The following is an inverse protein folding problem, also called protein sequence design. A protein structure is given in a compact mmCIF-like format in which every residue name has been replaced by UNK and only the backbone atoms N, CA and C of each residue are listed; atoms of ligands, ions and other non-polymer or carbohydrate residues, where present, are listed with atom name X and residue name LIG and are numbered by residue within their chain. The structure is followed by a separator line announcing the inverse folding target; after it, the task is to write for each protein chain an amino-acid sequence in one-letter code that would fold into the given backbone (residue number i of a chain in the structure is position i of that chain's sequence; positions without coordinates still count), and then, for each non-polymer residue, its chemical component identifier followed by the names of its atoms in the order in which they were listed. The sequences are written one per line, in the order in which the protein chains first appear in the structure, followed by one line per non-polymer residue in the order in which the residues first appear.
data_IF_091958907647
#
_entry.id   IF_091958907647
#
_cell.length_a   1.000
_cell.length_b   1.000
_cell.length_c   1.000
_cell.angle_alpha   90.00
_cell.angle_beta   90.00
_cell.angle_gamma   90.00
#
_symmetry.space_group_name_H-M   'P 1'
#
loop_
_entity.id
_entity.type
_entity.pdbx_description
1 polymer ?
#
# COMPACT_ATOMS: atom_id res chain seq x y z
N UNK A 1 -3.68 8.60 -13.44
CA UNK A 1 -2.48 9.93 -12.77
C UNK A 1 -3.65 10.92 -12.57
N UNK A 2 -4.56 11.46 -13.50
CA UNK A 2 -5.43 12.71 -12.95
C UNK A 2 -5.71 12.96 -11.55
N UNK A 3 -6.39 11.61 -10.99
CA UNK A 3 -6.61 11.54 -9.68
C UNK A 3 -5.15 11.43 -8.24
N UNK A 4 -4.44 11.24 -9.21
CA UNK A 4 -2.94 11.41 -8.43
C UNK A 4 -2.33 12.87 -7.88
N UNK A 5 -3.25 13.35 -8.68
CA UNK A 5 -2.98 15.16 -8.36
C UNK A 5 -3.24 15.55 -7.34
N UNK A 6 -3.68 14.87 -6.19
CA UNK A 6 -4.02 15.20 -4.90
C UNK A 6 -2.58 15.10 -4.01
N UNK A 7 -1.90 14.44 -4.75
CA UNK A 7 -0.57 14.33 -4.04
C UNK A 7 0.36 16.17 -3.58
N UNK A 8 -0.01 16.71 -4.97
CA UNK A 8 -0.15 18.64 -4.81
C UNK A 8 -0.62 18.99 -3.19
N UNK A 9 -1.36 18.54 -2.46
CA UNK A 9 -2.75 19.13 -1.49
C UNK A 9 -1.50 18.67 -0.57
N UNK A 10 -0.33 19.88 0.16
CA UNK A 10 0.29 19.54 0.90
C UNK A 10 0.71 20.91 1.04
N UNK A 11 0.61 20.98 2.99
CA UNK A 11 1.38 22.07 3.49
C UNK A 11 2.85 22.10 4.14
N UNK A 12 3.53 23.42 4.35
CA UNK A 12 4.67 23.61 4.74
C UNK A 12 4.37 23.24 6.63
N UNK A 13 3.32 23.72 7.13
CA UNK A 13 2.65 23.84 8.60
C UNK A 13 2.21 22.51 9.00
N UNK A 14 1.29 21.92 8.31
CA UNK A 14 1.10 20.16 8.61
C UNK A 14 1.80 19.45 7.45
N UNK A 15 2.45 18.33 8.13
CA UNK A 15 3.17 17.17 7.35
C UNK A 15 2.55 16.45 7.17
N UNK A 16 1.62 16.12 8.03
CA UNK A 16 0.75 15.11 7.43
C UNK A 16 -0.75 14.73 6.18
N UNK A 17 -0.77 16.20 6.05
CA UNK A 17 -1.76 17.08 5.22
C UNK A 17 -1.94 15.72 3.80
N UNK A 18 -0.28 15.53 3.38
CA UNK A 18 -0.47 14.56 2.06
C UNK A 18 -0.79 13.41 2.11
N UNK A 19 -0.52 12.52 3.39
CA UNK A 19 -0.62 11.52 3.39
C UNK A 19 -2.48 11.00 3.82
N UNK A 20 -2.69 12.48 4.34
CA UNK A 20 -4.68 12.49 4.48
C UNK A 20 -5.32 12.28 3.12
N UNK A 21 -4.95 13.24 2.57
CA UNK A 21 -5.68 13.61 1.25
C UNK A 21 -5.43 12.55 0.11
N UNK A 22 -3.88 12.06 -0.09
CA UNK A 22 -3.58 11.23 -1.04
C UNK A 22 -4.61 10.12 -0.67
N UNK A 23 -4.77 9.99 -2.22
CA UNK A 23 -5.82 8.69 -2.55
C UNK A 23 -7.17 8.46 -1.85
N UNK A 24 -7.63 10.00 -1.45
CA UNK A 24 -8.70 10.27 -0.77
C UNK A 24 -9.98 10.50 -1.62
N UNK A 25 -10.57 11.55 -1.74
CA UNK A 25 -11.68 12.02 -2.43
C UNK A 25 -11.36 11.39 -3.81
N UNK A 26 -10.60 11.91 -4.31
CA UNK A 26 -9.78 11.58 -6.18
C UNK A 26 -10.50 10.71 -6.25
N UNK A 27 -9.90 9.58 -5.65
CA UNK A 27 -10.28 8.44 -5.63
C UNK A 27 -11.58 7.77 -5.54
N UNK A 28 -12.63 8.65 -5.27
CA UNK A 28 -13.87 7.94 -4.39
C UNK A 28 -14.33 7.58 -6.04
N UNK A 29 -15.60 6.70 -6.03
CA UNK A 29 -16.30 6.74 -6.97
C UNK A 29 -17.34 7.38 -6.75
N UNK A 30 -17.79 8.47 -5.87
CA UNK A 30 -18.96 9.47 -5.71
C UNK A 30 -18.35 10.56 -5.97
N UNK A 31 -16.77 11.10 -6.47
CA UNK A 31 -16.60 12.25 -7.18
C UNK A 31 -16.00 11.72 -8.45
N UNK A 32 -15.57 10.16 -9.24
CA UNK A 32 -15.35 10.20 -10.60
C UNK A 32 -16.35 10.77 -11.33
N UNK A 33 -17.69 11.29 -11.52
CA UNK A 33 -18.38 11.79 -12.43
C UNK A 33 -17.57 13.14 -12.76
N UNK A 34 -17.64 14.00 -11.51
CA UNK A 34 -17.34 15.30 -11.31
C UNK A 34 -15.63 14.94 -11.78
N UNK A 35 -15.05 14.53 -11.33
CA UNK A 35 -13.38 14.88 -11.60
C UNK A 35 -13.08 14.22 -13.47
N UNK A 36 -14.30 13.27 -13.61
CA UNK A 36 -14.21 12.56 -15.01
C UNK A 36 -14.42 13.89 -16.06
N UNK A 37 -15.65 14.98 -15.75
CA UNK A 37 -16.09 15.73 -16.18
C UNK A 37 -15.13 16.90 -16.51
N UNK A 38 -14.37 17.52 -15.67
CA UNK A 38 -13.47 18.08 -15.31
C UNK A 38 -12.48 17.77 -16.10
N UNK A 39 -11.31 17.12 -16.00
CA UNK A 39 -10.82 16.48 -17.10
C UNK A 39 -11.41 16.11 -18.75
N UNK A 40 -11.79 15.89 -18.70
CA UNK A 40 -12.87 15.37 -19.89
C UNK A 40 -13.12 17.07 -20.30
N UNK A 41 -13.53 18.05 -19.82
CA UNK A 41 -13.50 19.33 -20.37
C UNK A 41 -12.06 20.15 -20.82
N UNK A 42 -11.66 19.85 -19.74
CA UNK A 42 -9.61 20.32 -20.58
C UNK A 42 -9.42 19.48 -21.87
N UNK A 43 -9.48 18.28 -22.13
CA UNK A 43 -8.93 16.79 -23.05
C UNK A 43 -9.77 17.85 -24.32
N UNK A 44 -11.12 17.88 -23.89
CA UNK A 44 -12.08 18.57 -25.39
C UNK A 44 -11.20 19.52 -25.85
N UNK A 45 -10.91 20.74 -25.53
CA UNK A 45 -9.79 21.74 -26.01
C UNK A 45 -8.87 21.07 -27.18
N UNK A 46 -8.19 20.23 -26.70
CA UNK A 46 -6.97 19.28 -27.30
C UNK A 46 -7.66 18.72 -28.65
N UNK A 47 -8.96 17.81 -28.14
CA UNK A 47 -9.10 16.25 -28.24
C UNK A 47 -10.75 17.16 -29.24
N UNK A 48 -10.95 17.98 -29.81
CA UNK A 48 -12.48 18.21 -30.28
C UNK A 48 -12.35 18.28 -32.06
N UNK A 49 -11.54 17.99 -32.57
CA UNK A 49 -11.18 17.62 -34.34
C UNK A 49 -11.47 16.22 -34.41
N UNK A 50 -11.07 15.55 -33.47
CA UNK A 50 -10.61 13.99 -33.87
C UNK A 50 -11.92 13.22 -33.06
N UNK A 51 -12.37 13.60 -31.46
CA UNK A 51 -13.11 12.82 -30.82
C UNK A 51 -14.53 13.93 -30.11
N UNK A 52 -15.79 13.10 -30.36
CA UNK A 52 -16.55 13.93 -29.37
C UNK A 52 -16.59 13.84 -28.13
N UNK A 53 -16.69 14.94 -26.89
CA UNK A 53 -16.92 15.26 -26.17
C UNK A 53 -16.92 13.70 -25.24
N UNK A 54 -18.60 13.29 -25.46
CA UNK A 54 -18.96 11.88 -24.86
C UNK A 54 -18.14 10.36 -24.74
N UNK A 55 -17.09 10.35 -26.11
CA UNK A 55 -15.84 9.57 -26.31
C UNK A 55 -14.79 9.87 -25.09
N UNK A 56 -14.33 11.02 -24.79
CA UNK A 56 -13.62 11.55 -24.27
C UNK A 56 -14.36 11.50 -22.69
N UNK A 57 -15.12 11.71 -22.33
CA UNK A 57 -15.74 11.32 -20.77
C UNK A 57 -15.92 10.12 -20.74
N UNK A 58 -16.23 8.82 -21.56
CA UNK A 58 -16.41 7.41 -21.21
C UNK A 58 -14.74 7.30 -21.31
N UNK A 59 -13.66 7.60 -22.01
CA UNK A 59 -12.50 6.99 -21.93
C UNK A 59 -11.78 7.62 -20.46
N UNK A 60 -12.17 8.57 -19.97
CA UNK A 60 -11.43 9.34 -19.31
C UNK A 60 -11.79 8.87 -17.61
N UNK A 61 -13.48 8.61 -18.04
CA UNK A 61 -14.27 7.97 -16.43
C UNK A 61 -13.39 6.72 -16.19
N UNK A 62 -13.84 5.54 -17.16
CA UNK A 62 -12.99 4.37 -17.16
C UNK A 62 -11.97 4.65 -16.75
N UNK A 63 -11.14 5.44 -17.11
CA UNK A 63 -9.26 5.18 -16.71
C UNK A 63 -9.38 5.57 -15.10
N UNK A 64 -10.09 6.54 -14.84
CA UNK A 64 -10.19 6.76 -13.62
C UNK A 64 -10.82 5.72 -12.89
N UNK A 65 -12.21 5.21 -12.87
CA UNK A 65 -12.44 3.74 -12.40
C UNK A 65 -11.68 2.86 -12.60
N UNK A 66 -10.54 2.26 -13.30
CA UNK A 66 -9.80 1.34 -12.92
C UNK A 66 -8.63 2.01 -12.27
N UNK A 67 -7.77 3.41 -12.42
CA UNK A 67 -6.80 3.45 -11.45
C UNK A 67 -7.05 3.21 -10.29
N UNK A 68 -8.84 4.18 -9.85
CA UNK A 68 -8.87 4.20 -8.39
C UNK A 68 -9.24 2.46 -7.26
N UNK A 69 -9.73 1.62 -8.95
CA UNK A 69 -9.69 0.14 -8.15
C UNK A 69 -8.58 -0.47 -7.92
N UNK A 70 -7.50 -0.35 -9.15
CA UNK A 70 -6.31 -1.24 -8.71
C UNK A 70 -5.33 -0.24 -7.62
N UNK A 71 -5.82 0.78 -7.20
CA UNK A 71 -5.25 1.82 -6.34
C UNK A 71 -5.84 0.68 -5.15
N UNK A 72 -7.11 0.11 -5.06
CA UNK A 72 -7.89 -0.41 -3.67
C UNK A 72 -7.03 -1.91 -3.85
N UNK A 73 -6.32 -2.46 -4.63
CA UNK A 73 -5.82 -3.67 -5.11
C UNK A 73 -4.36 -3.71 -4.27
N UNK A 74 -3.39 -2.55 -3.70
CA UNK A 74 -2.39 -2.21 -3.33
C UNK A 74 -2.46 -2.38 -1.53
N UNK A 75 -1.49 -2.49 -1.31
CA UNK A 75 -1.73 -2.12 0.23
C UNK A 75 -1.92 -0.82 0.79
N UNK A 76 -1.45 0.38 0.01
CA UNK A 76 -1.83 1.64 0.28
C UNK A 76 -3.05 2.46 0.42
N UNK A 77 -3.81 1.71 -0.37
CA UNK A 77 -5.77 1.95 -0.46
C UNK A 77 -6.09 2.68 -1.06
N UNK A 78 -7.37 2.88 -1.19
CA UNK A 78 -8.40 4.04 -1.35
C UNK A 78 -9.30 4.67 -0.78
N UNK A 79 -9.66 5.26 -0.16
CA UNK A 79 -11.23 6.00 0.36
C UNK A 79 -12.33 5.90 -0.86
N UNK A 80 -12.16 4.83 -1.20
CA UNK A 80 -13.44 4.41 -2.51
C UNK A 80 -14.82 4.80 -2.23
N UNK A 81 -15.27 4.91 -0.97
CA UNK A 81 -17.06 5.37 -0.82
C UNK A 81 -16.70 6.37 -0.17
N UNK A 82 -15.61 7.39 0.11
CA UNK A 82 -15.60 8.86 0.64
C UNK A 82 -16.59 9.40 -0.20
N UNK A 83 -17.85 10.15 0.49
CA UNK A 83 -17.74 10.81 1.41
C UNK A 83 -18.84 10.09 2.55
N UNK A 84 -18.60 9.07 2.37
CA UNK A 84 -20.25 7.72 3.28
C UNK A 84 -19.07 6.93 3.75
N UNK A 85 -17.91 6.68 3.86
CA UNK A 85 -16.49 6.05 4.40
C UNK A 85 -15.17 6.50 4.38
N UNK A 86 -14.69 7.43 5.22
CA UNK A 86 -13.65 7.46 5.10
C UNK A 86 -12.14 6.33 5.74
N UNK A 87 -13.02 4.85 5.55
CA UNK A 87 -12.21 3.71 5.17
C UNK A 87 -11.32 3.36 4.32
N UNK A 88 -9.80 3.27 4.11
CA UNK A 88 -9.17 2.55 3.32
C UNK A 88 -9.62 1.42 2.80
N UNK A 89 -9.41 1.54 1.83
CA UNK A 89 -10.08 -0.42 1.36
C UNK A 89 -8.43 -1.03 0.45
N UNK A 90 -7.91 -1.55 1.39
CA UNK A 90 -6.48 -2.06 1.00
C UNK A 90 -6.81 -3.99 0.35
N UNK A 91 -6.89 -4.49 -0.86
CA UNK A 91 -6.83 -5.71 -0.95
C UNK A 91 -5.75 -6.62 -0.52
N UNK A 92 -4.38 -5.91 -0.90
CA UNK A 92 -3.05 -6.35 -0.52
C UNK A 92 -2.48 -7.43 -0.95
N UNK A 93 -3.18 -7.60 -2.14
CA UNK A 93 -3.31 -8.69 -3.21
C UNK A 93 -1.69 -8.14 -4.52
N UNK A 94 -1.89 -7.05 -4.79
CA UNK A 94 -0.73 -6.20 -5.77
C UNK A 94 0.31 -5.44 -5.22
N UNK A 95 1.85 -5.42 -5.60
CA UNK A 95 2.67 -4.42 -5.48
C UNK A 95 2.03 -3.28 -5.74
N UNK A 96 2.59 -1.93 -5.49
CA UNK A 96 2.50 -0.46 -6.08
C UNK A 96 2.95 -0.65 -6.99
N UNK A 97 4.32 -1.76 -7.61
CA UNK A 97 4.97 -1.74 -8.54
C UNK A 97 5.62 -2.71 -9.05
N UNK A 98 4.73 -3.69 -10.02
CA UNK A 98 4.85 -5.06 -9.75
C UNK A 98 5.16 -4.72 -11.75
N UNK A 99 6.46 -5.28 -11.91
CA UNK A 99 6.90 -5.19 -13.17
C UNK A 99 6.28 -6.42 -14.31
N UNK A 100 6.16 -7.36 -13.73
CA UNK A 100 5.16 -8.39 -14.51
C UNK A 100 3.74 -7.71 -15.13
N UNK A 101 2.98 -7.25 -14.46
CA UNK A 101 1.42 -6.72 -14.64
C UNK A 101 2.03 -5.72 -15.62
N UNK A 102 2.70 -4.40 -15.23
CA UNK A 102 2.95 -3.52 -15.99
C UNK A 102 3.74 -3.49 -17.34
N UNK A 103 4.66 -4.63 -17.30
CA UNK A 103 5.45 -4.84 -18.63
C UNK A 103 4.47 -5.61 -19.52
N UNK A 104 3.59 -6.32 -19.35
CA UNK A 104 2.64 -7.50 -19.70
C UNK A 104 1.76 -6.04 -20.84
N UNK A 105 0.96 -5.03 -19.83
CA UNK A 105 0.46 -4.43 -20.41
C UNK A 105 0.96 -3.40 -21.52
N UNK A 106 2.43 -2.81 -21.30
CA UNK A 106 2.69 -2.59 -22.20
C UNK A 106 3.07 -2.95 -23.74
N UNK A 107 3.37 -4.54 -23.09
CA UNK A 107 3.70 -5.01 -24.53
C UNK A 107 2.42 -5.17 -25.27
N UNK A 108 0.80 -5.73 -24.40
CA UNK A 108 -0.24 -5.59 -25.22
C UNK A 108 -0.69 -4.47 -25.76
N UNK A 109 -0.49 -3.29 -25.20
CA UNK A 109 -0.69 -1.73 -25.97
C UNK A 109 0.36 -1.56 -27.20
N UNK A 110 1.44 -2.16 -27.07
CA UNK A 110 2.03 -1.88 -28.10
C UNK A 110 1.72 -2.57 -28.99
N UNK A 111 1.70 -3.82 -29.31
CA UNK A 111 0.95 -4.84 -30.11
C UNK A 111 -0.62 -4.20 -30.75
N UNK A 112 -1.20 -3.53 -29.81
CA UNK A 112 -2.50 -3.00 -30.47
C UNK A 112 -2.48 -1.71 -31.26
N UNK A 113 -1.72 -0.90 -30.82
CA UNK A 113 -0.95 0.00 -31.52
C UNK A 113 -0.18 -0.22 -33.02
N UNK A 114 0.37 -1.20 -33.03
CA UNK A 114 1.38 -1.41 -34.11
C UNK A 114 0.40 -2.27 -35.10
N UNK A 115 -0.18 -2.88 -34.67
CA UNK A 115 -1.40 -4.22 -35.12
C UNK A 115 -2.26 -3.59 -35.57
N UNK A 116 -2.72 -2.50 -35.55
CA UNK A 116 -3.87 -1.57 -35.26
C UNK A 116 -5.47 -2.78 -35.23
N UNK A 117 -5.30 -3.60 -34.19
CA UNK A 117 -6.14 -4.44 -33.78
C UNK A 117 -6.60 -4.45 -31.73
N UNK A 118 -7.81 -4.50 -32.31
CA UNK A 118 -8.57 -4.49 -30.60
C UNK A 118 -8.36 -6.27 -29.98
N UNK A 119 -8.23 -6.61 -31.01
CA UNK A 119 -7.71 -7.86 -29.76
C UNK A 119 -7.18 -7.97 -28.63
N UNK A 120 -5.86 -7.77 -29.22
CA UNK A 120 -4.79 -6.88 -27.94
C UNK A 120 -5.19 -6.50 -26.88
N UNK A 121 -5.70 -5.29 -26.87
CA UNK A 121 -6.59 -4.78 -25.86
C UNK A 121 -7.56 -5.54 -25.16
N UNK A 122 -8.13 -6.66 -25.54
CA UNK A 122 -8.98 -7.40 -24.83
C UNK A 122 -8.04 -8.63 -24.30
N UNK A 123 -6.88 -9.38 -24.53
CA UNK A 123 -6.43 -10.00 -24.04
C UNK A 123 -5.37 -9.17 -23.16
N UNK A 124 -5.02 -7.79 -23.41
CA UNK A 124 -4.75 -6.90 -22.07
C UNK A 124 -5.81 -7.49 -20.57
N UNK A 125 -6.97 -6.80 -21.08
CA UNK A 125 -7.70 -6.78 -19.88
C UNK A 125 -7.93 -8.28 -19.36
N UNK A 126 -8.21 -9.30 -20.28
CA UNK A 126 -8.29 -10.87 -19.99
C UNK A 126 -6.97 -10.98 -18.63
N UNK A 127 -5.61 -10.84 -19.57
CA UNK A 127 -4.28 -10.81 -18.52
C UNK A 127 -4.67 -10.24 -17.28
N UNK A 128 -5.34 -9.06 -17.27
CA UNK A 128 -5.23 -8.04 -15.85
C UNK A 128 -6.21 -8.85 -15.18
N UNK A 129 -7.46 -9.20 -15.05
CA UNK A 129 -8.44 -10.11 -14.89
C UNK A 129 -7.81 -10.79 -13.74
N UNK A 130 -6.97 -11.77 -14.77
CA UNK A 130 -6.70 -13.17 -14.61
C UNK A 130 -5.43 -13.26 -13.50
N UNK A 131 -4.80 -12.06 -13.94
CA UNK A 131 -3.50 -11.22 -12.45
C UNK A 131 -4.24 -11.79 -11.70
N UNK A 132 -4.92 -10.57 -11.92
CA UNK A 132 -5.24 -10.26 -10.27
C UNK A 132 -6.09 -11.02 -8.72
N UNK A 133 -7.20 -11.95 -10.22
CA UNK A 133 -7.77 -13.02 -9.22
C UNK A 133 -6.60 -14.12 -8.95
N UNK A 134 -5.23 -14.30 -9.43
CA UNK A 134 -4.64 -15.36 -9.37
C UNK A 134 -3.70 -14.86 -7.96
N UNK A 135 -3.11 -13.38 -7.87
CA UNK A 135 -3.38 -12.71 -7.01
C UNK A 135 -3.24 -12.69 -5.42
N UNK A 136 -5.24 -12.96 -5.98
CA UNK A 136 -5.78 -12.78 -4.57
C UNK A 136 -6.12 -14.03 -3.73
N UNK A 137 -6.22 -15.30 -4.65
CA UNK A 137 -5.53 -16.33 -4.93
C UNK A 137 -4.52 -16.78 -3.79
N UNK A 138 -3.43 -16.27 -4.15
CA UNK A 138 -1.96 -16.44 -3.42
C UNK A 138 -1.90 -15.56 -2.22
N UNK A 139 -2.63 -14.43 -1.88
CA UNK A 139 -2.83 -13.77 -0.68
C UNK A 139 -3.39 -14.66 0.26
N UNK A 140 -4.66 -15.11 -0.30
CA UNK A 140 -5.57 -16.38 0.69
C UNK A 140 -4.55 -17.47 0.99
N UNK A 141 -3.37 -17.96 0.51
CA UNK A 141 -2.49 -19.12 0.49
C UNK A 141 -2.01 -18.78 1.67
N UNK A 142 -0.92 -17.34 1.24
CA UNK A 142 -0.27 -16.77 2.30
C UNK A 142 -1.00 -16.58 3.94
N UNK A 143 -2.02 -16.06 3.69
CA UNK A 143 -2.66 -16.11 5.01
C UNK A 143 -3.47 -17.38 5.34
N UNK A 144 -3.55 -18.28 5.01
CA UNK A 144 -3.58 -19.51 5.57
C UNK A 144 -2.27 -20.44 5.98
N UNK A 145 -1.42 -20.05 5.73
CA UNK A 145 0.53 -20.53 5.73
C UNK A 145 0.22 -19.96 7.07
N UNK A 146 0.49 -18.38 7.18
CA UNK A 146 0.97 -17.57 8.51
C UNK A 146 -0.10 -18.08 9.61
N UNK A 147 -1.27 -18.28 8.94
CA UNK A 147 -2.69 -18.62 10.51
C UNK A 147 -1.94 -20.36 10.71
N UNK A 148 -1.56 -21.18 10.23
CA UNK A 148 -0.84 -22.44 10.01
C UNK A 148 0.35 -22.29 11.48
N UNK A 149 1.08 -21.59 11.02
CA UNK A 149 2.13 -21.02 11.58
C UNK A 149 1.87 -20.36 12.59
N UNK A 150 0.87 -19.80 13.38
CA UNK A 150 0.96 -18.94 14.32
C UNK A 150 -0.12 -20.26 15.55
N UNK A 151 -0.56 -21.46 14.59
CA UNK A 151 -1.29 -21.93 15.86
C UNK A 151 0.31 -23.19 16.21
N UNK A 152 0.78 -24.17 15.28
CA UNK A 152 2.26 -24.24 15.48
C UNK A 152 3.08 -23.53 16.86
N UNK A 153 3.04 -22.30 16.93
CA UNK A 153 3.44 -21.35 18.20
C UNK A 153 2.52 -21.52 19.27
N UNK A 154 1.46 -22.04 18.79
CA UNK A 154 0.24 -22.14 19.79
C UNK A 154 -0.16 -20.29 20.24
N UNK A 155 -0.17 -19.60 19.46
CA UNK A 155 -0.59 -18.17 19.29
C UNK A 155 -2.10 -17.52 18.37
N UNK A 156 -2.69 -17.16 19.39
CA UNK A 156 -4.55 -16.99 19.10
C UNK A 156 -4.12 -15.69 18.08
N UNK A 157 -4.19 -15.52 16.73
CA UNK A 157 -4.27 -14.37 16.53
C UNK A 157 -5.46 -13.19 16.52
N UNK A 158 -4.90 -12.49 17.00
CA UNK A 158 -6.64 -10.87 16.85
C UNK A 158 -6.59 -10.64 15.45
N UNK A 159 -5.17 -10.27 14.80
CA UNK A 159 -5.27 -9.16 14.02
C UNK A 159 -4.00 -10.11 13.11
N UNK A 160 -4.30 -9.97 11.48
CA UNK A 160 -3.46 -10.27 10.62
C UNK A 160 -3.49 -9.72 9.44
N UNK A 161 -2.20 -9.56 9.00
CA UNK A 161 -1.94 -8.65 7.71
C UNK A 161 -0.91 -9.17 6.88
N UNK A 162 -1.00 -9.46 5.60
CA UNK A 162 -0.01 -10.09 4.64
C UNK A 162 -0.51 -9.38 2.97
N UNK A 163 0.99 -9.07 2.86
CA UNK A 163 1.16 -8.39 2.11
C UNK A 163 2.41 -8.96 0.79
N UNK A 164 2.26 -8.56 -0.53
CA UNK A 164 3.60 -9.11 -1.51
C UNK A 164 4.67 -8.04 -1.20
N UNK A 165 6.04 -7.90 -1.35
CA UNK A 165 6.92 -7.76 -1.21
C UNK A 165 6.84 -6.51 -2.58
N UNK A 166 7.87 -5.36 -2.82
CA UNK A 166 7.82 -4.81 -3.92
C UNK A 166 8.23 -5.14 -5.34
N UNK A 167 7.43 -5.10 -6.34
CA UNK A 167 8.29 -5.79 -7.46
C UNK A 167 7.92 -7.50 -7.95
N UNK A 168 7.06 -8.27 -6.64
CA UNK A 168 6.94 -9.45 -7.22
C UNK A 168 5.78 -10.04 -6.36
N UNK A 169 5.06 -11.17 -6.69
CA UNK A 169 3.89 -11.84 -5.50
C UNK A 169 4.48 -13.52 -5.02
N UNK A 170 5.70 -13.25 -4.96
CA UNK A 170 6.73 -14.62 -4.49
C UNK A 170 7.03 -14.76 -3.33
N UNK A 171 7.41 -13.13 -2.39
CA UNK A 171 7.84 -12.66 -1.30
C UNK A 171 6.74 -11.63 -0.92
N UNK A 172 6.46 -12.78 0.92
CA UNK A 172 5.36 -11.91 1.26
C UNK A 172 5.90 -11.41 2.78
N UNK A 173 5.23 -10.31 3.06
CA UNK A 173 5.42 -9.48 4.52
C UNK A 173 4.29 -10.02 5.19
N UNK A 174 4.48 -10.60 6.77
CA UNK A 174 3.38 -11.15 7.34
C UNK A 174 3.60 -10.14 8.47
N UNK A 175 2.40 -10.07 8.84
CA UNK A 175 2.22 -9.09 10.19
C UNK A 175 1.12 -9.74 11.15
N UNK A 176 1.22 -10.43 11.97
CA UNK A 176 0.17 -10.99 13.04
C UNK A 176 0.25 -10.02 14.65
N UNK A 177 -1.10 -9.81 15.23
CA UNK A 177 -0.96 -9.81 16.66
C UNK A 177 -1.33 -10.75 17.21
N UNK A 178 -0.29 -10.96 18.40
CA UNK A 178 -0.58 -11.84 19.93
C UNK A 178 0.07 -11.62 20.88
N UNK A 179 -1.21 -11.57 22.34
CA UNK A 179 -0.48 -11.20 23.52
C UNK A 179 0.42 -9.75 23.57
N UNK A 180 -0.13 -8.84 22.92
CA UNK A 180 0.03 -7.59 22.55
C UNK A 180 1.47 -7.12 22.12
N UNK A 181 1.93 -7.99 21.56
CA UNK A 181 3.14 -8.39 20.03
C UNK A 181 2.71 -8.43 19.27
N UNK A 182 3.28 -7.60 18.02
CA UNK A 182 3.25 -8.28 16.42
C UNK A 182 4.57 -8.79 16.16
N UNK A 183 3.90 -9.81 15.98
CA UNK A 183 4.97 -10.92 15.45
C UNK A 183 5.17 -10.64 13.48
N UNK A 184 6.40 -9.86 13.32
CA UNK A 184 6.55 -9.66 11.67
C UNK A 184 7.41 -10.94 10.96
N UNK A 185 7.19 -12.05 10.28
CA UNK A 185 7.84 -12.67 9.32
C UNK A 185 7.78 -12.44 7.69
N UNK A 186 8.48 -12.95 7.13
CA UNK A 186 8.85 -12.90 5.32
C UNK A 186 8.50 -14.19 4.73
N UNK A 187 7.41 -14.31 4.33
CA UNK A 187 7.08 -15.72 3.84
C UNK A 187 7.42 -15.89 1.96
N UNK A 188 8.17 -17.19 1.65
CA UNK A 188 8.74 -17.28 0.55
C UNK A 188 7.25 -18.09 -0.02
N UNK A 189 6.43 -17.70 -0.68
CA UNK A 189 6.24 -18.79 -1.78
C UNK A 189 5.80 -19.20 -3.40
N UNK A 190 6.88 -19.29 -3.72
CA UNK A 190 6.76 -19.48 -4.95
C UNK A 190 5.53 -20.71 -5.74
N UNK A 191 5.67 -20.39 -7.25
CA UNK A 191 4.52 -20.73 -7.67
C UNK A 191 4.86 -22.95 -7.83
N UNK A 192 6.00 -23.21 -7.66
CA UNK A 192 6.18 -24.97 -7.53
C UNK A 192 6.57 -25.31 -6.41
N UNK A 193 7.23 -24.73 -5.77
CA UNK A 193 8.28 -25.22 -4.39
C UNK A 193 7.16 -24.75 -3.44
N UNK A 194 7.45 -25.42 -2.40
CA UNK A 194 6.48 -25.57 -0.75
C UNK A 194 7.34 -24.24 -0.41
N UNK A 195 6.22 -23.46 0.39
CA UNK A 195 6.35 -22.64 1.33
C UNK A 195 7.25 -22.46 2.12
N UNK A 196 8.22 -21.45 2.17
CA UNK A 196 8.97 -21.33 2.87
C UNK A 196 8.82 -19.93 4.47
N UNK A 197 9.45 -20.11 5.34
CA UNK A 197 8.98 -19.17 6.35
C UNK A 197 10.36 -18.71 6.15
N UNK A 198 10.72 -17.20 6.27
CA UNK A 198 12.15 -16.95 7.11
C UNK A 198 11.67 -16.23 8.48
N UNK A 199 12.02 -16.51 9.27
CA UNK A 199 11.51 -15.78 10.33
C UNK A 199 12.28 -14.65 10.70
N UNK A 200 11.39 -13.51 11.33
CA UNK A 200 11.62 -12.36 11.30
C UNK A 200 11.53 -11.66 12.76
N UNK A 201 11.39 -11.19 13.51
CA UNK A 201 11.34 -9.93 14.64
C UNK A 201 10.08 -9.93 15.21
N UNK A 202 9.72 -9.46 16.86
CA UNK A 202 8.95 -9.07 16.75
C UNK A 202 8.91 -7.67 17.87
N UNK A 203 8.12 -6.82 17.92
CA UNK A 203 7.81 -5.39 18.87
C UNK A 203 6.77 -5.80 19.48
N UNK A 204 6.19 -4.62 20.37
CA UNK A 204 5.20 -4.36 21.60
C UNK A 204 3.91 -3.58 20.59
N UNK A 205 2.77 -3.86 21.03
CA UNK A 205 1.70 -3.22 20.66
C UNK A 205 1.91 -2.35 21.48
N UNK A 206 1.48 -0.70 20.56
CA UNK A 206 1.72 0.64 21.30
C UNK A 206 0.09 0.88 21.23
N UNK A 207 -0.69 1.67 22.21
CA UNK A 207 -1.43 2.62 22.10
C UNK A 207 -1.82 3.81 22.19
N UNK A 208 -1.80 3.94 20.92
CA UNK A 208 -2.57 5.34 20.46
C UNK A 208 -2.38 6.25 21.39
N UNK A 209 -3.32 6.07 22.14
CA UNK A 209 -3.98 7.20 23.44
C UNK A 209 -3.48 7.27 24.57
N UNK A 210 -2.13 6.39 24.62
CA UNK A 210 -1.92 6.56 26.31
C UNK A 210 -0.31 6.41 26.07
N UNK A 211 0.54 6.11 24.97
CA UNK A 211 1.82 6.00 25.18
C UNK A 211 2.78 7.10 24.93
N UNK A 212 2.01 8.90 25.20
CA UNK A 212 2.45 10.02 25.51
C UNK A 212 1.65 10.61 26.33
N UNK A 213 1.69 11.14 27.68
CA UNK A 213 0.78 11.51 28.23
C UNK A 213 0.32 13.46 27.90
N UNK A 214 -0.19 13.29 26.64
CA UNK A 214 -0.76 15.01 25.86
C UNK A 214 -1.94 15.12 26.43
N UNK A 215 -2.16 16.37 26.43
CA UNK A 215 -3.85 16.59 26.61
C UNK A 215 -4.72 16.25 25.59
N UNK A 216 -6.19 16.94 25.41
CA UNK A 216 -7.20 16.23 24.85
C UNK A 216 -6.65 17.13 23.39
N UNK A 217 -6.52 18.30 23.35
CA UNK A 217 -6.34 19.57 22.56
C UNK A 217 -5.08 19.60 22.37
N UNK A 218 -3.92 18.36 22.14
CA UNK A 218 -2.60 18.53 21.89
C UNK A 218 -2.68 17.95 20.43
N UNK A 219 -1.73 18.98 19.39
CA UNK A 219 -1.53 18.45 18.26
C UNK A 219 -0.68 17.84 18.17
N UNK A 220 0.52 17.60 19.07
CA UNK A 220 0.91 15.61 19.04
C UNK A 220 0.18 14.55 18.67
N UNK A 221 -0.99 14.85 20.00
CA UNK A 221 -1.49 13.60 19.82
C UNK A 221 -3.01 13.34 18.80
N UNK A 222 -3.53 14.97 18.48
CA UNK A 222 -4.14 14.95 16.80
C UNK A 222 -3.30 13.85 15.77
N UNK A 223 -2.13 14.25 15.49
CA UNK A 223 -1.10 13.91 14.56
C UNK A 223 -0.99 12.63 14.80
N UNK A 224 -0.44 11.42 16.20
CA UNK A 224 -0.39 10.39 15.93
C UNK A 224 -1.65 9.50 15.89
N UNK A 225 -2.85 10.33 16.48
CA UNK A 225 -4.26 9.44 15.56
C UNK A 225 -4.31 9.43 14.24
N UNK A 226 -4.09 10.55 13.30
CA UNK A 226 -4.18 10.60 11.83
C UNK A 226 -3.26 9.70 11.23
N UNK A 227 -2.18 9.58 11.86
CA UNK A 227 -0.91 8.48 11.31
C UNK A 227 -1.55 7.43 11.61
N UNK A 228 -1.47 6.62 13.03
CA UNK A 228 -2.35 5.70 13.23
C UNK A 228 -3.66 4.97 12.30
N UNK A 229 -4.63 6.21 11.97
CA UNK A 229 -5.13 5.64 10.53
C UNK A 229 -4.80 5.66 9.94
N UNK A 230 -3.57 6.53 8.86
CA UNK A 230 -3.00 6.18 8.13
C UNK A 230 -2.34 4.87 7.85
N UNK A 231 -1.83 4.40 8.90
CA UNK A 231 -1.26 3.04 9.36
C UNK A 231 -2.07 2.34 9.47
N UNK A 232 -3.60 1.93 9.38
CA UNK A 232 -4.53 1.26 10.02
C UNK A 232 -4.11 0.43 11.47
N UNK A 233 -3.79 1.61 12.66
CA UNK A 233 -3.33 0.93 13.32
C UNK A 233 -2.48 -0.01 14.20
N UNK A 234 -1.55 0.11 12.54
CA UNK A 234 -0.06 -1.11 12.69
C UNK A 234 0.92 -0.11 12.69
N UNK A 235 0.95 0.28 14.10
CA UNK A 235 2.13 1.72 14.38
C UNK A 235 2.89 0.87 15.39
N UNK A 236 3.92 1.04 16.27
CA UNK A 236 5.13 0.67 17.15
C UNK A 236 5.99 1.97 17.37
N UNK A 237 6.72 1.73 18.05
CA UNK A 237 7.96 2.82 18.37
C UNK A 237 9.22 1.84 17.76
N UNK A 238 9.45 2.68 16.84
CA UNK A 238 10.79 2.47 16.04
C UNK A 238 11.95 2.40 16.49
N UNK A 239 12.82 1.05 16.63
CA UNK A 239 13.75 0.56 17.37
C UNK A 239 15.05 1.75 17.48
N UNK A 240 16.04 2.04 18.50
CA UNK A 240 17.10 2.59 18.67
C UNK A 240 16.75 4.15 18.19
N UNK A 241 15.44 4.48 18.20
CA UNK A 241 15.55 5.67 18.19
C UNK A 241 13.98 6.28 19.01
N UNK A 242 14.24 7.32 19.91
CA UNK A 242 13.46 8.09 20.72
C UNK A 242 12.19 8.97 20.39
N UNK A 243 11.20 8.58 20.19
CA UNK A 243 10.28 9.18 19.87
C UNK A 243 9.55 9.21 18.87
N UNK A 244 9.98 8.09 18.11
CA UNK A 244 9.59 7.67 16.61
C UNK A 244 8.61 6.67 16.61
N UNK A 245 7.43 6.98 16.05
CA UNK A 245 6.69 5.85 15.73
C UNK A 245 6.29 5.41 14.29
N UNK A 246 6.79 4.52 13.91
CA UNK A 246 6.46 4.26 12.51
C UNK A 246 5.85 2.88 12.10
N UNK A 247 5.09 3.41 10.62
CA UNK A 247 4.29 2.45 10.18
C UNK A 247 5.09 0.69 10.13
N UNK A 248 4.29 -0.09 10.53
CA UNK A 248 5.05 -1.63 10.83
C UNK A 248 4.36 -2.32 9.29
N UNK A 249 3.44 -1.77 8.26
CA UNK A 249 3.36 -2.35 7.89
C UNK A 249 4.09 -2.38 6.26
N UNK A 250 5.33 -1.54 6.64
CA UNK A 250 6.14 -1.03 5.03
C UNK A 250 7.56 -0.99 6.17
N UNK A 251 7.98 -2.53 6.00
CA UNK A 251 9.86 -2.45 6.54
C UNK A 251 10.44 -2.59 4.73
N UNK A 252 11.74 -2.29 5.19
CA UNK A 252 12.85 -2.17 4.58
C UNK A 252 12.73 -3.78 3.69
N UNK A 253 13.37 -4.57 4.53
CA UNK A 253 13.16 -6.17 4.51
C UNK A 253 11.84 -6.66 5.38
N UNK A 254 10.97 -7.41 4.10
CA UNK A 254 9.77 -8.00 4.94
C UNK A 254 9.57 -9.26 5.90
N UNK A 255 11.00 -9.20 6.80
CA UNK A 255 10.54 -9.60 8.20
C UNK A 255 11.44 -8.56 8.72
N UNK A 256 11.65 -7.45 9.18
CA UNK A 256 12.39 -6.40 9.69
C UNK A 256 11.44 -5.65 10.25
N UNK A 257 12.21 -4.79 11.36
CA UNK A 257 11.67 -3.51 12.27
C UNK A 257 11.80 -2.10 10.96
N UNK A 258 12.54 -2.13 10.47
CA UNK A 258 12.91 -1.19 9.64
C UNK A 258 12.23 -0.46 9.04
N UNK A 259 10.66 0.15 9.17
CA UNK A 259 10.10 1.13 8.24
C UNK A 259 10.71 1.64 7.37
N UNK A 260 9.50 2.05 6.51
CA UNK A 260 10.07 3.18 5.11
C UNK A 260 10.05 4.44 6.22
N UNK A 261 8.77 5.21 6.55
CA UNK A 261 8.47 6.20 7.37
C UNK A 261 8.13 6.19 8.57
N UNK A 262 7.53 6.91 9.33
CA UNK A 262 7.41 7.26 10.65
C UNK A 262 7.07 8.84 10.82
N UNK A 263 6.75 9.15 12.40
CA UNK A 263 6.50 10.41 12.56
C UNK A 263 7.43 10.14 13.66
N UNK A 264 8.25 11.36 14.04
CA UNK A 264 8.84 12.26 15.39
C UNK A 264 7.81 13.06 15.98
N UNK A 265 7.48 12.58 17.21
CA UNK A 265 6.84 12.92 18.13
C UNK A 265 7.45 13.87 19.16
N UNK A 266 7.19 15.08 19.34
CA UNK A 266 8.20 16.63 20.35
C UNK A 266 7.63 16.21 21.58
N UNK A 267 7.33 15.95 22.59
CA UNK A 267 6.71 15.98 23.82
C UNK A 267 6.61 16.68 24.47
N UNK A 268 7.78 17.96 24.70
CA UNK A 268 8.02 19.25 25.25
C UNK A 268 6.89 20.60 24.35
N UNK A 269 6.94 20.19 23.09
CA UNK A 269 6.03 20.83 22.24
C UNK A 269 4.79 20.02 21.57
N UNK A 270 3.65 20.14 22.46
CA UNK A 270 2.56 19.43 22.60
C UNK A 270 1.67 20.42 21.27
N UNK A 271 1.78 21.73 21.08
CA UNK A 271 1.08 22.69 20.27
C UNK A 271 1.47 22.75 19.24
N UNK A 272 2.72 21.53 18.63
CA UNK A 272 3.60 21.25 17.57
C UNK A 272 2.92 20.51 16.67
N UNK A 273 3.09 20.47 15.25
CA UNK A 273 3.01 19.22 14.65
C UNK A 273 4.27 18.51 15.00
N UNK A 274 3.96 17.05 14.56
CA UNK A 274 5.32 16.22 14.23
C UNK A 274 5.67 16.13 13.75
N UNK A 275 6.90 15.75 13.12
CA UNK A 275 7.85 15.69 11.92
C UNK A 275 7.48 14.30 11.10
N UNK A 276 7.32 14.20 9.54
CA UNK A 276 7.05 13.13 9.25
C UNK A 276 8.59 12.43 8.75
N UNK A 277 8.79 11.68 8.83
CA UNK A 277 10.08 11.28 8.35
C UNK A 277 10.31 9.96 7.37
N UNK A 278 11.70 10.34 6.39
CA UNK A 278 11.96 9.03 5.59
C UNK A 278 12.55 8.08 6.35
N UNK A 279 12.47 7.28 6.72
CA UNK A 279 13.45 5.99 7.46
C UNK A 279 14.04 5.16 6.15
N UNK A 280 13.85 5.40 5.13
CA UNK A 280 14.53 4.65 4.00
C UNK A 280 16.05 4.39 4.43
N UNK A 281 16.53 3.18 4.28
CA UNK A 281 17.79 2.75 4.23
C UNK A 281 18.40 1.49 3.53
N UNK A 282 18.46 1.98 1.96
CA UNK A 282 18.51 1.11 1.01
C UNK A 282 20.32 0.95 0.82
N UNK A 283 21.12 0.08 1.74
CA UNK A 283 22.01 -0.61 1.57
C UNK A 283 22.56 -1.62 0.86
N UNK A 284 23.70 -1.24 0.57
CA UNK A 284 24.64 -2.69 -0.20
C UNK A 284 23.99 -3.87 0.26
N UNK A 285 23.92 -4.48 1.62
CA UNK A 285 23.40 -5.53 2.31
C UNK A 285 21.79 -6.04 2.03
N UNK A 286 21.32 -4.55 2.24
CA UNK A 286 19.80 -4.72 1.72
C UNK A 286 19.71 -5.37 0.33
N UNK A 287 20.07 -5.12 -0.62
CA UNK A 287 19.82 -6.17 -2.13
C UNK A 287 20.19 -7.18 -2.24
N UNK A 288 21.38 -7.50 -1.33
CA UNK A 288 21.62 -8.95 -0.71
C UNK A 288 20.60 -9.60 -0.64
N UNK A 289 20.27 -9.48 0.86
CA UNK A 289 19.39 -9.78 1.57
C UNK A 289 18.12 -10.47 1.18
N UNK A 290 17.27 -9.38 0.65
CA UNK A 290 15.91 -9.36 -0.26
C UNK A 290 16.11 -10.36 -1.43
N UNK A 291 17.31 -10.09 -2.55
CA UNK A 291 17.38 -10.76 -3.23
C UNK A 291 17.69 -12.24 -2.87
N UNK A 292 18.37 -12.91 -1.66
CA UNK A 292 18.77 -13.93 -1.43
C UNK A 292 17.11 -14.69 -0.69
N UNK A 293 16.40 -13.59 -0.45
CA UNK A 293 15.28 -13.94 0.32
C UNK A 293 14.06 -14.65 -1.26
N UNK A 294 14.37 -13.42 -1.87
CA UNK A 294 13.56 -13.71 -3.10
C UNK A 294 13.54 -15.21 -4.31
N UNK A 295 15.03 -14.98 -4.28
CA UNK A 295 15.43 -16.58 -4.57
C UNK A 295 15.03 -18.20 -4.08
N UNK A 296 15.13 -17.89 -2.71
CA UNK A 296 14.69 -18.56 -1.71
C UNK A 296 15.65 -19.55 -1.66
N UNK A 297 17.13 -18.90 -1.20
CA UNK A 297 18.21 -18.85 -0.83
C UNK A 297 18.96 -18.65 0.36
N UNK A 298 17.76 -18.06 0.94
CA UNK A 298 17.72 -18.05 2.63
C UNK A 298 17.99 -18.96 3.44
N UNK A 299 19.14 -19.09 4.39
CA UNK A 299 19.42 -20.54 4.62
C UNK A 299 17.61 -20.87 5.72
N UNK A 300 17.77 -22.41 5.90
CA UNK A 300 17.08 -22.32 6.88
C UNK A 300 17.55 -22.03 8.53
N UNK A 301 16.66 -21.52 9.19
CA UNK A 301 16.49 -21.43 10.56
C UNK A 301 17.06 -22.16 11.76
#
# INVERSE_FOLDING_TARGET
LSPDLDVLIRSSSDPLLTIDYHRNFTHSIFFLPLGSLTVSVLLFFFLKNSLHFKNIFAFVFLGMLTHGFLDACTTYGTTLFWPLSNKRISMNIISIVDPVFTLTLIIFLFFCIKKKSAKFSRFGILFSIFYLLYNFSKNQMVNKYVLNLANQRSHQIERLFVKPTIGNNILWRSIYQYDGKYFVDAVYMPLTKKAKLITGTSTKVIDKNTIFSFSKESEQRNDILRFSFFANDYIYIYPDLDYIIADLRYGTLPNDLNSLWGIKVKPENENQHVDFLSLRNFNTDFYKDFWNMLSGKHPPD
#
